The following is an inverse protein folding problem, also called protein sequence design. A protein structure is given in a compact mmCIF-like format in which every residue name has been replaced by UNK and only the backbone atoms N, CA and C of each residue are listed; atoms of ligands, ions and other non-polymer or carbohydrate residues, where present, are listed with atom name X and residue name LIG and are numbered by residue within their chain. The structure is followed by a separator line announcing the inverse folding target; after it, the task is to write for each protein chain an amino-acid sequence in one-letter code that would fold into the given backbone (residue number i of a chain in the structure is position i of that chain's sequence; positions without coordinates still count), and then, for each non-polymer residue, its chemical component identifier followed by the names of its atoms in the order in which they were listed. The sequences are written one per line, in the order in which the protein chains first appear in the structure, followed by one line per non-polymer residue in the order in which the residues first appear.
data_IF_923387565085
#
_entry.id   IF_923387565085
#
_cell.length_a   1.000
_cell.length_b   1.000
_cell.length_c   1.000
_cell.angle_alpha   90.00
_cell.angle_beta   90.00
_cell.angle_gamma   90.00
#
_symmetry.space_group_name_H-M   'P 1'
#
loop_
_entity.id
_entity.type
_entity.pdbx_description
1 polymer ?
#
# COMPACT_ATOMS: atom_id res chain seq x y z
N UNK A 1 -7.71 -8.35 5.00
CA UNK A 1 -7.82 -8.27 6.39
C UNK A 1 -6.49 -7.81 7.84
N UNK A 2 -7.12 -7.02 8.49
CA UNK A 2 -5.76 -6.93 9.19
C UNK A 2 -6.36 -6.73 11.08
N UNK A 3 -6.13 -7.89 11.59
CA UNK A 3 -6.90 -7.59 12.97
C UNK A 3 -6.00 -8.24 14.42
N UNK A 4 -6.08 -7.87 15.35
CA UNK A 4 -5.80 -8.17 16.87
C UNK A 4 -6.83 -8.45 17.68
N UNK A 5 -6.77 -9.55 18.14
CA UNK A 5 -5.84 -10.55 18.13
C UNK A 5 -6.51 -11.41 16.88
N UNK A 6 -5.06 -11.94 16.31
CA UNK A 6 -5.09 -12.83 15.33
C UNK A 6 -5.96 -14.12 15.30
N UNK A 7 -6.13 -14.42 16.57
CA UNK A 7 -6.49 -15.99 16.67
C UNK A 7 -7.68 -15.33 17.71
N UNK A 8 -9.05 -16.14 18.08
CA UNK A 8 -9.93 -15.72 18.69
C UNK A 8 -10.80 -16.72 19.05
N UNK A 9 -11.54 -16.49 20.34
CA UNK A 9 -13.03 -17.62 20.28
C UNK A 9 -13.66 -17.86 18.90
N UNK A 10 -13.62 -18.58 18.22
CA UNK A 10 -14.53 -19.48 16.75
C UNK A 10 -13.75 -19.24 15.77
N UNK A 11 -12.52 -18.91 16.10
CA UNK A 11 -11.21 -18.80 14.19
C UNK A 11 -10.03 -18.15 14.35
N UNK A 12 -9.42 -17.69 13.40
CA UNK A 12 -8.53 -17.15 13.38
C UNK A 12 -9.03 -16.20 12.13
N UNK A 13 -7.69 -14.81 11.74
CA UNK A 13 -7.97 -14.15 10.71
C UNK A 13 -8.12 -14.96 8.97
N UNK A 14 -7.39 -15.97 9.16
CA UNK A 14 -7.98 -17.00 7.81
C UNK A 14 -9.41 -17.40 7.73
N UNK A 15 -9.76 -17.29 9.11
CA UNK A 15 -11.51 -17.98 9.13
C UNK A 15 -12.27 -16.27 7.92
N UNK A 16 -11.96 -15.44 9.07
CA UNK A 16 -12.20 -13.97 9.23
C UNK A 16 -12.28 -13.69 7.57
N UNK A 17 -10.95 -13.54 6.73
CA UNK A 17 -10.36 -12.89 5.67
C UNK A 17 -11.74 -14.05 4.60
N UNK A 18 -11.83 -15.15 4.67
CA UNK A 18 -12.24 -16.44 3.48
C UNK A 18 -14.39 -15.42 3.64
N UNK A 19 -14.55 -15.91 4.81
CA UNK A 19 -15.89 -15.23 5.61
C UNK A 19 -16.17 -13.82 4.80
N UNK A 20 -15.42 -13.60 5.39
CA UNK A 20 -16.07 -11.19 4.93
C UNK A 20 -16.15 -11.16 3.18
N UNK A 21 -14.82 -11.61 2.88
CA UNK A 21 -14.80 -11.52 1.13
C UNK A 21 -16.05 -12.36 0.76
N UNK A 22 -16.29 -13.35 1.22
CA UNK A 22 -16.98 -14.38 0.29
C UNK A 22 -18.81 -13.52 0.84
N UNK A 23 -18.85 -12.84 1.52
CA UNK A 23 -20.10 -12.44 2.19
C UNK A 23 -20.28 -11.02 1.50
N UNK A 24 -19.63 -9.97 1.22
CA UNK A 24 -19.09 -8.99 0.92
C UNK A 24 -19.67 -8.94 -0.52
N UNK A 25 -19.11 -10.18 -1.64
CA UNK A 25 -19.40 -10.57 -2.82
C UNK A 25 -20.90 -10.53 -3.05
N UNK A 26 -20.80 -11.59 -1.69
CA UNK A 26 -22.28 -12.46 -2.12
C UNK A 26 -23.64 -11.22 -1.45
N UNK A 27 -23.40 -10.17 -0.87
CA UNK A 27 -24.41 -9.43 -0.48
C UNK A 27 -24.75 -8.47 -2.25
N UNK A 28 -24.00 -8.40 -3.26
CA UNK A 28 -24.45 -7.73 -3.94
C UNK A 28 -25.23 -8.88 -5.34
N UNK A 29 -25.50 -10.62 -4.48
CA UNK A 29 -26.10 -11.47 -5.34
C UNK A 29 -25.56 -12.45 -6.31
N UNK A 30 -23.93 -11.85 -6.09
CA UNK A 30 -23.19 -12.72 -7.21
C UNK A 30 -22.47 -13.76 -6.66
N UNK A 31 -22.50 -14.67 -7.21
CA UNK A 31 -21.95 -16.48 -6.98
C UNK A 31 -20.33 -16.42 -6.87
N UNK A 32 -20.35 -16.67 -5.83
CA UNK A 32 -18.78 -16.20 -5.41
C UNK A 32 -17.70 -17.98 -5.67
N UNK A 33 -16.92 -17.99 -6.56
CA UNK A 33 -16.54 -18.81 -6.72
C UNK A 33 -14.44 -19.24 -6.79
N UNK A 34 -14.31 -18.11 -6.98
CA UNK A 34 -13.40 -18.10 -7.05
C UNK A 34 -12.43 -16.66 -6.29
N UNK A 35 -11.74 -16.96 -5.33
CA UNK A 35 -10.60 -15.85 -4.44
C UNK A 35 -9.46 -15.98 -4.51
N UNK A 36 -8.87 -14.93 -4.95
CA UNK A 36 -7.47 -14.49 -4.55
C UNK A 36 -6.83 -14.12 -3.33
N UNK A 37 -5.58 -14.66 -2.64
CA UNK A 37 -4.96 -14.06 -1.58
C UNK A 37 -3.59 -13.92 -1.34
N UNK A 38 -3.37 -12.46 -1.00
CA UNK A 38 -2.02 -11.86 -0.80
C UNK A 38 -1.79 -11.95 1.07
N UNK A 39 -0.77 -12.37 1.44
CA UNK A 39 -0.06 -12.35 2.77
C UNK A 39 0.82 -10.78 2.76
N UNK A 40 0.91 -10.21 4.20
CA UNK A 40 1.94 -9.31 4.39
C UNK A 40 2.36 -10.24 5.78
N UNK A 41 3.79 -10.35 5.44
CA UNK A 41 3.90 -11.12 7.01
C UNK A 41 5.32 -9.99 7.63
N UNK A 42 5.23 -10.09 8.85
CA UNK A 42 6.51 -9.53 9.18
C UNK A 42 7.92 -10.46 9.80
N UNK A 43 8.45 -9.98 9.18
CA UNK A 43 9.86 -11.13 9.49
C UNK A 43 10.12 -11.47 10.71
N UNK A 44 10.42 -13.02 10.51
CA UNK A 44 10.19 -14.28 12.00
C UNK A 44 9.22 -14.29 12.36
N UNK A 45 7.98 -14.36 11.43
CA UNK A 45 6.40 -14.38 11.98
C UNK A 45 6.66 -15.85 12.16
N UNK A 46 5.87 -16.56 13.13
CA UNK A 46 6.06 -17.84 13.42
C UNK A 46 5.27 -19.14 12.53
N UNK A 47 5.98 -19.87 11.98
CA UNK A 47 5.97 -20.60 10.88
C UNK A 47 4.32 -21.66 11.30
N UNK A 48 4.08 -22.33 12.66
CA UNK A 48 3.23 -23.16 13.00
C UNK A 48 2.31 -21.96 12.46
N UNK A 49 2.54 -20.64 13.19
CA UNK A 49 0.56 -19.70 13.06
C UNK A 49 0.46 -19.51 11.57
N UNK A 50 1.78 -19.35 10.94
CA UNK A 50 0.80 -18.94 9.90
C UNK A 50 0.56 -20.13 9.36
N UNK A 51 0.86 -21.50 9.24
CA UNK A 51 0.50 -22.77 8.76
C UNK A 51 -1.03 -22.85 9.37
N UNK A 52 -1.85 -22.37 10.52
CA UNK A 52 -3.01 -22.35 10.87
C UNK A 52 -3.86 -21.90 10.64
N UNK A 53 -3.32 -20.80 10.07
CA UNK A 53 -4.25 -19.72 9.27
C UNK A 53 -4.31 -20.12 7.89
N UNK A 54 -3.34 -20.62 7.12
CA UNK A 54 -3.61 -20.91 6.10
C UNK A 54 -4.75 -22.27 5.98
N UNK A 55 -4.05 -23.26 6.51
CA UNK A 55 -5.16 -24.29 6.75
C UNK A 55 -6.70 -23.95 6.84
N UNK A 56 -6.78 -23.19 8.33
CA UNK A 56 -8.49 -22.71 8.21
C UNK A 56 -9.18 -21.89 7.42
N UNK A 57 -8.63 -21.29 6.28
CA UNK A 57 -8.77 -20.92 4.95
C UNK A 57 -9.04 -21.45 4.21
N UNK A 58 -8.26 -22.78 3.89
CA UNK A 58 -8.54 -23.66 3.32
C UNK A 58 -10.00 -24.29 3.49
N UNK A 59 -9.91 -24.86 4.67
CA UNK A 59 -11.13 -25.54 5.65
C UNK A 59 -12.47 -24.71 4.94
N UNK A 60 -12.54 -23.16 5.51
CA UNK A 60 -13.38 -21.90 5.37
C UNK A 60 -13.87 -22.02 3.65
N UNK A 61 -12.92 -22.41 2.98
CA UNK A 61 -12.75 -21.74 1.27
C UNK A 61 -13.88 -23.43 0.87
N UNK A 62 -13.48 -24.24 1.07
CA UNK A 62 -14.42 -25.65 0.99
C UNK A 62 -15.56 -25.05 1.77
N UNK A 63 -16.18 -24.90 2.94
CA UNK A 63 -17.38 -25.06 3.42
C UNK A 63 -18.09 -23.52 2.42
N UNK A 64 -17.39 -22.90 2.64
CA UNK A 64 -17.77 -21.39 1.25
C UNK A 64 -18.15 -22.44 -0.37
N UNK A 65 -17.37 -23.24 -0.48
CA UNK A 65 -17.73 -23.93 -1.78
C UNK A 65 -16.79 -22.96 -3.19
N UNK A 66 -16.05 -22.30 -2.32
CA UNK A 66 -15.23 -21.28 -3.17
C UNK A 66 -13.58 -22.04 -3.38
N UNK A 67 -12.77 -21.80 -4.02
CA UNK A 67 -11.43 -22.34 -4.68
C UNK A 67 -10.47 -21.17 -4.26
N UNK A 68 -9.15 -20.97 -3.55
CA UNK A 68 -8.26 -19.66 -3.74
C UNK A 68 -7.29 -20.21 -4.76
N UNK A 69 -7.79 -19.54 -5.44
CA UNK A 69 -7.25 -19.74 -7.11
C UNK A 69 -5.23 -19.00 -7.32
N UNK A 70 -4.92 -18.36 -6.59
CA UNK A 70 -3.74 -17.40 -6.35
C UNK A 70 -3.64 -16.90 -5.23
N UNK A 71 -2.34 -17.00 -4.70
CA UNK A 71 -1.65 -16.55 -3.91
C UNK A 71 -0.62 -16.06 -3.77
N UNK A 72 -0.24 -15.20 -2.64
CA UNK A 72 1.05 -13.93 -2.89
C UNK A 72 1.46 -14.00 -1.10
N UNK A 73 2.78 -13.97 -0.83
CA UNK A 73 3.12 -14.11 0.07
C UNK A 73 4.48 -13.16 0.19
N UNK A 74 4.39 -11.98 0.57
CA UNK A 74 5.18 -11.30 0.56
C UNK A 74 5.75 -10.94 1.99
N UNK A 75 6.95 -10.72 2.23
CA UNK A 75 7.97 -10.54 3.75
C UNK A 75 8.81 -9.16 3.47
N UNK A 76 8.63 -8.13 3.76
CA UNK A 76 8.93 -6.63 3.55
C UNK A 76 10.26 -7.33 5.03
N UNK A 77 11.58 -6.88 3.81
CA UNK A 77 12.50 -7.16 4.42
C UNK A 77 13.51 -5.59 5.00
N UNK A 78 14.27 -5.94 5.57
CA UNK A 78 15.21 -4.48 6.42
C UNK A 78 15.94 -4.02 5.06
N UNK A 79 16.14 -3.12 4.64
CA UNK A 79 17.01 -2.30 3.10
C UNK A 79 16.19 -2.37 2.18
N UNK A 80 14.81 -3.35 2.36
CA UNK A 80 13.95 -2.80 1.26
C UNK A 80 13.58 -1.62 0.63
N UNK A 81 13.25 -0.99 -0.47
CA UNK A 81 13.55 0.06 -1.25
C UNK A 81 11.86 0.99 -1.41
N UNK A 82 11.13 1.52 -0.94
CA UNK A 82 9.90 1.93 -0.91
C UNK A 82 9.48 3.02 -2.42
N UNK A 83 9.15 2.85 -2.89
CA UNK A 83 8.74 3.25 -4.34
C UNK A 83 7.13 4.20 -4.43
N UNK A 84 7.18 5.91 -5.27
CA UNK A 84 5.52 5.84 -5.49
C UNK A 84 5.52 6.06 -7.38
N UNK A 85 4.72 5.59 -7.83
CA UNK A 85 3.77 5.41 -9.18
C UNK A 85 4.61 6.63 -9.58
N UNK A 86 3.88 8.22 -8.98
CA UNK A 86 3.86 8.88 -9.28
C UNK A 86 3.44 10.04 -8.81
N UNK A 87 3.06 11.31 -9.00
CA UNK A 87 2.30 12.60 -8.09
C UNK A 87 1.97 12.27 -6.75
N UNK A 88 1.58 12.67 -5.84
CA UNK A 88 0.71 12.21 -4.82
C UNK A 88 -0.43 13.60 -4.22
N UNK A 89 -1.52 13.15 -3.91
CA UNK A 89 -2.82 14.41 -3.53
C UNK A 89 -3.22 15.30 -4.93
N UNK A 90 -3.28 14.15 -6.14
CA UNK A 90 -4.01 15.17 -7.22
C UNK A 90 -5.84 14.63 -7.23
N UNK A 91 -5.68 13.80 -6.60
CA UNK A 91 -7.36 13.30 -6.32
C UNK A 91 -7.98 14.09 -5.44
N UNK A 92 -7.70 13.88 -4.74
CA UNK A 92 -8.04 14.24 -3.30
C UNK A 92 -7.87 16.04 -3.09
N UNK A 93 -7.29 16.68 -3.77
CA UNK A 93 -7.13 18.09 -3.59
C UNK A 93 -8.00 18.31 -5.01
N UNK A 94 -8.27 17.66 -5.85
CA UNK A 94 -9.34 17.72 -7.34
C UNK A 94 -11.10 17.58 -6.35
N UNK A 95 -11.47 16.45 -5.58
CA UNK A 95 -12.69 16.22 -5.00
C UNK A 95 -12.63 17.19 -4.12
N UNK A 96 -11.75 17.43 -3.19
CA UNK A 96 -12.10 18.92 -2.05
C UNK A 96 -12.43 20.44 -2.79
N UNK A 97 -12.09 20.63 -3.70
CA UNK A 97 -12.03 21.86 -4.54
C UNK A 97 -13.34 21.98 -5.31
N UNK A 98 -14.08 21.05 -5.70
CA UNK A 98 -14.99 20.87 -6.23
C UNK A 98 -15.93 20.90 -4.74
N UNK A 99 -15.59 19.92 -4.05
CA UNK A 99 -16.69 20.22 -2.80
C UNK A 99 -17.33 21.42 -2.32
N UNK A 100 -15.57 22.30 -2.25
CA UNK A 100 -15.77 23.62 -1.61
C UNK A 100 -16.20 25.00 -2.41
N UNK A 101 -16.51 24.07 -3.72
CA UNK A 101 -16.48 25.22 -4.84
C UNK A 101 -14.97 26.37 -4.71
N UNK A 102 -14.04 25.75 -4.72
CA UNK A 102 -12.93 26.57 -5.03
C UNK A 102 -12.09 26.52 -5.96
N UNK A 103 -12.21 27.53 -6.22
CA UNK A 103 -11.24 28.16 -8.38
C UNK A 103 -9.83 28.65 -7.67
N UNK A 104 -9.05 27.22 -8.55
CA UNK A 104 -7.41 27.52 -8.11
C UNK A 104 -7.26 27.87 -9.61
N UNK A 105 -5.98 28.58 -9.55
CA UNK A 105 -5.32 29.42 -11.21
C UNK A 105 -5.50 28.38 -12.23
N UNK A 106 -5.14 27.12 -11.55
CA UNK A 106 -4.88 25.53 -12.49
C UNK A 106 -5.92 24.89 -12.31
N UNK A 107 -6.52 24.11 -13.23
CA UNK A 107 -7.29 22.88 -13.65
C UNK A 107 -6.36 21.39 -12.29
N UNK A 108 -6.88 21.36 -11.17
CA UNK A 108 -6.22 20.25 -10.34
C UNK A 108 -7.16 18.83 -10.93
N UNK A 109 -7.17 17.97 -11.71
CA UNK A 109 -7.80 16.67 -12.14
C UNK A 109 -7.17 15.43 -11.24
N UNK A 110 -8.41 14.58 -11.42
CA UNK A 110 -8.19 13.35 -10.62
C UNK A 110 -6.72 12.27 -10.89
N UNK A 111 -6.50 11.82 -10.57
CA UNK A 111 -5.30 11.25 -11.14
C UNK A 111 -5.91 9.46 -11.47
N UNK A 112 -7.10 9.16 -11.09
CA UNK A 112 -7.96 8.13 -11.38
C UNK A 112 -7.30 7.33 -12.42
N UNK A 113 -6.70 6.51 -12.59
CA UNK A 113 -5.92 5.40 -13.39
C UNK A 113 -5.57 4.19 -13.07
N UNK A 114 -6.59 3.29 -14.69
CA UNK A 114 -5.62 1.35 -14.19
C UNK A 114 -4.48 1.46 -13.95
N UNK A 115 -4.14 0.94 -13.36
CA UNK A 115 -2.31 0.62 -13.04
C UNK A 115 -2.18 -0.79 -12.93
N UNK A 116 -2.95 -1.85 -13.96
CA UNK A 116 -2.67 -3.23 -13.87
C UNK A 116 -1.48 -3.34 -14.96
N UNK A 117 -1.26 -2.57 -15.76
CA UNK A 117 -0.57 -3.08 -16.91
C UNK A 117 1.24 -2.63 -16.41
N UNK A 118 1.06 -1.06 -15.82
CA UNK A 118 2.02 -0.96 -14.84
C UNK A 118 2.88 -2.16 -13.41
N UNK A 119 1.75 -2.28 -13.05
CA UNK A 119 2.23 -3.15 -12.02
C UNK A 119 2.96 -4.74 -13.19
N UNK A 120 2.27 -5.21 -13.90
CA UNK A 120 2.60 -6.14 -14.56
C UNK A 120 4.19 -5.56 -15.07
N UNK A 121 4.64 -4.79 -15.76
CA UNK A 121 5.65 -4.49 -15.80
C UNK A 121 7.26 -4.07 -14.91
N UNK A 122 6.46 -4.06 -13.53
CA UNK A 122 7.23 -3.41 -12.72
C UNK A 122 7.79 -5.21 -12.14
N UNK A 123 6.82 -6.09 -12.15
CA UNK A 123 6.73 -7.62 -11.82
C UNK A 123 7.61 -8.37 -12.71
N UNK A 124 7.90 -7.85 -14.18
CA UNK A 124 8.51 -8.63 -14.94
C UNK A 124 9.74 -7.95 -14.66
N UNK A 125 9.90 -6.54 -14.29
CA UNK A 125 11.31 -6.55 -14.09
C UNK A 125 12.02 -6.23 -13.03
N UNK A 126 11.17 -6.33 -11.52
CA UNK A 126 11.90 -6.81 -10.39
C UNK A 126 10.44 -7.85 -9.79
N UNK A 127 10.56 -8.69 -10.14
CA UNK A 127 9.92 -10.19 -10.02
C UNK A 127 9.97 -10.64 -8.37
N UNK A 128 10.95 -9.94 -7.53
CA UNK A 128 10.82 -10.20 -6.34
C UNK A 128 10.42 -8.86 -5.03
N UNK A 129 9.26 -8.22 -5.95
CA UNK A 129 8.73 -7.38 -5.82
C UNK A 129 7.84 -7.79 -4.22
N UNK A 130 8.09 -7.28 -2.81
CA UNK A 130 7.39 -7.48 -1.68
C UNK A 130 6.28 -7.03 -1.53
N UNK A 131 5.51 -6.23 -2.03
CA UNK A 131 4.08 -5.95 -1.93
C UNK A 131 3.79 -4.36 -2.88
N UNK A 132 2.83 -4.67 -3.57
CA UNK A 132 2.03 -2.79 -4.02
C UNK A 132 0.54 -3.05 -3.31
N UNK A 133 0.46 -1.57 -3.05
CA UNK A 133 -0.55 -0.70 -2.02
C UNK A 133 -1.44 0.49 -2.68
N UNK A 134 -2.26 0.68 -3.32
CA UNK A 134 -2.70 1.86 -3.53
C UNK A 134 -2.69 2.92 -2.62
N UNK A 135 -2.53 3.91 -2.48
CA UNK A 135 -2.54 5.05 -1.21
C UNK A 135 -3.89 5.72 -1.37
N UNK A 136 -5.17 5.32 -0.80
CA UNK A 136 -6.11 5.76 -1.34
C UNK A 136 -6.69 6.40 0.24
N UNK A 137 -7.39 5.59 0.83
CA UNK A 137 -7.89 6.65 2.22
C UNK A 137 -6.54 6.56 3.29
N UNK A 138 -6.65 8.06 4.15
CA UNK A 138 -5.21 8.21 4.45
C UNK A 138 -3.81 8.65 4.34
N UNK A 139 -4.00 8.11 2.08
CA UNK A 139 -3.21 8.74 1.67
C UNK A 139 -1.97 7.96 1.93
N UNK A 140 -0.55 7.75 1.42
CA UNK A 140 0.64 7.55 1.61
C UNK A 140 1.32 7.19 3.47
N UNK A 141 0.92 8.17 4.07
CA UNK A 141 0.75 7.77 5.31
C UNK A 141 0.12 6.85 6.15
N UNK A 142 -1.20 6.86 6.01
CA UNK A 142 -2.27 5.27 5.95
C UNK A 142 -1.37 4.33 6.17
N UNK A 143 -1.16 4.26 4.30
CA UNK A 143 -0.70 3.22 3.62
C UNK A 143 0.78 2.25 4.02
N UNK A 144 1.77 2.97 4.34
CA UNK A 144 3.57 2.67 5.08
C UNK A 144 3.29 2.58 6.35
N UNK A 145 2.34 3.45 7.00
CA UNK A 145 2.28 2.98 8.64
C UNK A 145 1.30 1.42 8.61
N UNK A 146 0.30 1.07 7.74
CA UNK A 146 -0.07 -0.52 7.81
C UNK A 146 1.04 -1.56 7.60
N UNK A 147 2.16 -0.84 6.64
CA UNK A 147 3.50 -1.82 6.19
C UNK A 147 4.04 -2.13 7.41
N UNK A 148 4.53 -1.14 7.94
CA UNK A 148 5.20 -0.84 9.27
C UNK A 148 5.00 -1.50 10.15
N UNK A 149 3.52 -1.35 10.62
CA UNK A 149 2.89 -2.29 11.77
C UNK A 149 2.87 -3.69 11.36
N UNK A 150 2.03 -4.16 10.22
CA UNK A 150 2.07 -5.29 9.99
C UNK A 150 3.75 -5.86 9.79
N UNK A 151 4.80 -5.11 9.01
CA UNK A 151 5.97 -6.00 8.80
C UNK A 151 6.65 -5.84 10.43
N UNK A 152 6.09 -5.26 11.27
CA UNK A 152 7.47 -4.80 12.54
C UNK A 152 8.25 -4.41 12.21
N UNK A 153 8.33 -3.59 11.14
CA UNK A 153 9.42 -2.61 10.70
C UNK A 153 9.38 -1.23 10.96
N UNK A 154 10.74 -0.34 10.68
CA UNK A 154 10.61 1.10 10.47
C UNK A 154 10.48 1.46 9.34
N UNK A 155 10.07 2.46 9.00
CA UNK A 155 10.02 3.53 7.69
C UNK A 155 10.41 4.14 7.30
N UNK A 156 11.30 4.50 6.75
CA UNK A 156 12.03 5.90 6.22
C UNK A 156 11.59 6.65 5.00
N UNK A 157 10.96 7.70 4.49
CA UNK A 157 10.44 8.31 3.81
C UNK A 157 11.21 10.01 3.86
N UNK A 158 11.95 10.11 2.38
CA UNK A 158 12.54 11.45 2.32
C UNK A 158 11.49 12.48 1.63
N UNK A 159 11.29 13.63 2.21
CA UNK A 159 10.10 14.20 1.89
C UNK A 159 10.12 15.62 0.87
N UNK A 160 11.27 15.25 0.31
CA UNK A 160 11.98 16.27 -0.69
C UNK A 160 11.75 15.08 -1.80
N UNK A 161 11.66 14.12 -2.04
CA UNK A 161 11.52 13.06 -3.30
C UNK A 161 10.35 12.34 -3.44
N UNK A 162 9.36 12.53 -2.47
CA UNK A 162 8.04 12.47 -2.66
C UNK A 162 7.52 13.23 -3.67
N UNK A 163 7.33 12.96 -5.22
CA UNK A 163 6.82 13.80 -6.24
C UNK A 163 5.45 14.69 -5.78
N UNK A 164 5.20 15.78 -5.72
CA UNK A 164 4.18 16.86 -5.96
C UNK A 164 4.06 17.90 -6.50
N UNK A 165 3.05 17.71 -7.31
CA UNK A 165 2.87 18.86 -8.11
C UNK A 165 2.58 19.92 -7.45
N UNK A 166 3.15 21.53 -7.97
CA UNK A 166 3.17 22.43 -7.45
C UNK A 166 1.99 23.29 -6.90
N UNK A 167 1.27 22.89 -7.80
CA UNK A 167 -0.56 23.48 -7.74
C UNK A 167 -1.05 22.58 -6.65
N UNK A 168 -0.59 21.60 -6.26
CA UNK A 168 -1.25 20.93 -5.58
C UNK A 168 -0.97 21.10 -4.00
N UNK A 169 0.16 21.33 -4.11
CA UNK A 169 1.11 21.49 -2.80
C UNK A 169 1.03 23.04 -2.23
N UNK A 170 0.67 23.88 -2.86
CA UNK A 170 -0.07 25.34 -2.92
C UNK A 170 -1.48 24.78 -2.28
N UNK A 171 -1.94 24.43 -3.15
CA UNK A 171 -3.91 24.05 -2.40
C UNK A 171 -3.85 23.04 -0.78
N UNK A 172 -2.86 22.30 -0.56
CA UNK A 172 -2.38 21.96 0.55
C UNK A 172 -2.30 22.98 1.34
N UNK A 173 -0.95 23.44 1.27
CA UNK A 173 -0.49 24.56 2.06
C UNK A 173 -1.44 25.28 2.57
N UNK A 174 -2.68 26.06 1.78
CA UNK A 174 -3.66 26.83 1.66
C UNK A 174 -4.98 26.19 2.72
N UNK A 175 -5.35 25.11 2.21
CA UNK A 175 -6.35 24.35 3.49
C UNK A 175 -5.78 23.68 4.40
N UNK A 176 -4.43 23.85 4.83
CA UNK A 176 -3.87 23.04 5.91
C UNK A 176 -3.73 21.66 5.87
N UNK A 177 -3.81 21.15 4.80
CA UNK A 177 -3.74 19.64 4.75
C UNK A 177 -2.31 19.01 4.65
N UNK A 178 -1.89 18.02 5.00
CA UNK A 178 -0.65 17.10 4.88
C UNK A 178 -0.80 16.47 3.31
N UNK A 179 -0.29 17.10 2.18
CA UNK A 179 0.30 15.82 1.18
C UNK A 179 -0.20 14.35 1.05
N UNK A 180 0.75 14.03 2.37
CA UNK A 180 1.17 12.66 3.18
C UNK A 180 -0.19 11.73 3.27
N UNK A 181 -1.50 12.58 3.49
CA UNK A 181 -2.32 12.14 4.11
C UNK A 181 -3.60 12.36 2.89
N UNK A 182 -3.40 12.85 1.86
CA UNK A 182 -3.99 12.83 0.70
C UNK A 182 -4.59 11.80 -0.42
N UNK A 183 -5.70 11.18 0.22
CA UNK A 183 -6.14 10.32 -1.60
C UNK A 183 -5.64 10.23 -2.59
N UNK A 184 -5.04 9.39 -3.06
CA UNK A 184 -4.80 8.82 -4.66
C UNK A 184 -5.82 7.95 -4.99
N UNK A 185 -6.26 7.59 -6.51
CA UNK A 185 -6.85 6.95 -6.98
C UNK A 185 -5.98 6.34 -8.21
N UNK A 186 -5.17 6.30 -8.65
CA UNK A 186 -4.23 6.13 -9.83
C UNK A 186 -2.53 6.23 -9.14
N UNK A 187 -2.27 5.79 -8.03
CA UNK A 187 -1.06 5.30 -7.80
C UNK A 187 -0.96 4.34 -7.06
N UNK A 188 0.51 3.84 -7.04
CA UNK A 188 0.31 2.63 -6.31
C UNK A 188 1.86 3.02 -5.83
N UNK A 189 2.11 2.20 -4.41
CA UNK A 189 2.88 2.02 -3.46
C UNK A 189 3.70 1.03 -3.86
N UNK A 190 5.05 0.60 -3.98
CA UNK A 190 5.81 -0.57 -3.97
C UNK A 190 7.04 -0.64 -3.12
N UNK A 191 6.93 -1.75 -2.43
CA UNK A 191 8.09 -2.30 -1.75
C UNK A 191 8.96 -3.32 -2.57
N UNK A 192 10.09 -3.09 -2.77
CA UNK A 192 11.15 -3.69 -3.84
C UNK A 192 12.49 -4.20 -3.01
N UNK A 193 13.13 -5.30 -3.27
CA UNK A 193 14.14 -5.59 -2.89
C UNK A 193 15.23 -4.51 -3.44
N UNK A 194 15.93 -4.13 -2.50
CA UNK A 194 17.47 -3.15 -3.13
C UNK A 194 18.34 -3.26 -4.52
N UNK A 195 18.36 -4.01 -4.29
CA UNK A 195 19.39 -4.54 -6.09
C UNK A 195 18.14 -4.36 -7.06
N UNK A 196 16.75 -4.52 -6.95
CA UNK A 196 16.19 -4.76 -7.79
C UNK A 196 15.32 -3.17 -7.91
N UNK A 197 15.33 -2.16 -7.41
CA UNK A 197 14.65 -0.78 -7.05
C UNK A 197 15.45 -0.10 -7.97
N UNK A 198 16.28 0.04 -8.99
CA UNK A 198 16.55 0.91 -10.19
C UNK A 198 15.62 0.55 -11.80
N UNK A 199 16.11 -1.30 -11.29
CA UNK A 199 14.97 -1.95 -12.64
C UNK A 199 13.22 -1.74 -12.56
N UNK A 200 12.99 -1.53 -10.89
CA UNK A 200 11.08 -1.56 -10.72
C UNK A 200 11.44 0.26 -10.98
N UNK A 201 11.60 1.38 -11.08
CA UNK A 201 11.95 2.58 -11.43
C UNK A 201 11.39 2.56 -12.37
N UNK A 202 13.02 2.05 -13.47
CA UNK A 202 12.78 2.63 -14.47
C UNK A 202 11.72 1.50 -15.37
N UNK A 203 10.70 0.56 -15.19
CA UNK A 203 9.67 0.18 -15.51
C UNK A 203 8.55 1.10 -15.34
N UNK A 204 8.75 1.38 -13.98
CA UNK A 204 7.81 2.22 -13.64
C UNK A 204 7.33 3.77 -14.80
N UNK A 205 8.38 4.50 -14.50
CA UNK A 205 8.73 5.45 -15.63
C UNK A 205 8.73 5.26 -17.17
N UNK A 206 8.92 4.20 -17.55
CA UNK A 206 8.37 3.61 -18.79
C UNK A 206 7.01 3.15 -18.88
N UNK A 207 6.29 2.90 -18.19
CA UNK A 207 4.70 2.69 -18.35
C UNK A 207 3.97 3.71 -18.54
N UNK A 208 2.74 3.82 -18.48
CA UNK A 208 2.14 4.57 -18.85
C UNK A 208 1.55 4.81 -17.13
N UNK A 209 1.36 6.42 -17.19
CA UNK A 209 0.58 6.92 -15.43
C UNK A 209 1.84 6.52 -14.30
N UNK A 210 3.19 6.01 -14.70
CA UNK A 210 4.60 6.08 -14.00
C UNK A 210 5.71 6.93 -14.58
N UNK A 211 5.27 8.22 -15.08
CA UNK A 211 6.24 8.92 -15.55
C UNK A 211 7.19 9.41 -14.70
N UNK A 212 6.56 9.91 -13.48
CA UNK A 212 6.57 10.86 -12.66
C UNK A 212 7.26 9.54 -10.95
N UNK A 213 7.08 8.61 -11.14
CA UNK A 213 7.55 7.82 -10.37
C UNK A 213 9.25 8.27 -9.72
N UNK A 214 8.84 7.94 -8.74
CA UNK A 214 10.23 8.33 -7.26
C UNK A 214 10.25 6.76 -6.64
N UNK A 215 11.61 7.01 -6.34
CA UNK A 215 12.37 6.14 -4.82
C UNK A 215 12.16 7.09 -3.49
N UNK A 216 11.24 7.03 -3.02
CA UNK A 216 10.59 7.90 -1.57
C UNK A 216 11.41 7.70 -0.31
N UNK A 217 11.97 6.46 -0.41
CA UNK A 217 12.14 5.84 0.92
C UNK A 217 12.92 4.21 1.23
N UNK A 218 13.26 4.04 2.72
CA UNK A 218 13.76 2.46 2.45
C UNK A 218 12.37 2.08 4.28
N UNK A 219 12.96 0.74 4.23
CA UNK A 219 12.66 0.02 4.89
C UNK A 219 14.19 -0.05 6.49
N UNK A 220 13.63 0.32 7.47
CA UNK A 220 14.83 0.19 8.38
C UNK A 220 14.60 -0.68 9.19
N UNK A 221 15.33 -0.96 10.24
CA UNK A 221 15.10 -1.99 11.74
C UNK A 221 14.29 -1.55 12.18
N UNK A 222 13.62 -2.61 13.24
CA UNK A 222 12.84 -1.21 14.22
C UNK A 222 14.28 -1.47 15.35
N UNK A 223 14.17 -0.06 16.22
CA UNK A 223 15.30 -0.28 17.23
C UNK A 223 14.33 -1.21 18.43
N UNK A 224 15.53 -1.76 19.29
CA UNK A 224 14.95 -2.23 20.21
C UNK A 224 13.69 -1.86 21.61
N UNK A 225 12.42 -1.86 21.88
CA UNK A 225 12.09 -1.79 22.63
C UNK A 225 10.87 -0.53 21.84
N UNK A 226 11.11 -0.15 20.55
CA UNK A 226 10.66 0.77 19.87
C UNK A 226 8.95 0.20 18.65
N UNK A 227 8.48 1.51 18.68
CA UNK A 227 6.90 1.07 17.72
C UNK A 227 7.06 0.93 16.26
N UNK A 228 6.77 -0.17 15.81
CA UNK A 228 6.75 0.34 14.24
C UNK A 228 6.07 1.07 13.74
N UNK A 229 6.75 2.64 12.62
CA UNK A 229 6.31 3.64 12.79
C UNK A 229 6.69 3.95 11.29
N UNK A 230 6.29 5.02 10.63
CA UNK A 230 6.81 5.79 9.36
C UNK A 230 7.37 7.19 9.86
N UNK A 231 8.73 7.45 9.70
CA UNK A 231 9.60 8.45 10.03
C UNK A 231 9.74 9.32 8.72
N UNK A 232 9.28 10.59 8.50
CA UNK A 232 9.49 11.55 7.89
C UNK A 232 10.34 12.43 7.88
N UNK A 233 11.43 12.60 7.07
CA UNK A 233 12.90 13.06 7.07
C UNK A 233 12.63 14.45 6.34
N UNK A 234 12.40 15.89 6.40
CA UNK A 234 11.71 17.16 5.95
C UNK A 234 13.22 17.35 5.50
N UNK A 235 13.33 18.30 4.43
CA UNK A 235 14.41 19.04 3.69
C UNK A 235 15.30 19.76 4.74
N UNK A 236 14.56 20.11 5.86
CA UNK A 236 15.42 21.01 7.28
C UNK A 236 16.52 20.06 8.10
N UNK A 237 16.46 18.98 7.90
CA UNK A 237 17.01 17.55 8.66
C UNK A 237 16.26 17.28 9.68
N UNK A 238 14.76 17.91 10.09
CA UNK A 238 14.10 17.23 11.01
C UNK A 238 13.70 15.88 10.76
N UNK A 239 12.75 15.04 11.42
CA UNK A 239 12.09 13.83 11.31
C UNK A 239 10.82 14.53 12.51
N UNK A 240 9.86 13.97 11.31
CA UNK A 240 8.66 13.84 11.94
C UNK A 240 8.21 12.23 12.05
N UNK A 241 7.15 12.08 13.11
CA UNK A 241 6.41 10.47 12.63
C UNK A 241 5.07 10.81 12.87
#
# INVERSE_FOLDING_TARGET
FVVSPQFFPGGNIGRLAVCGTVNDVATSGANVRYLSCGFILEEGYPMDKLHQIVQTMAETAREAGVSIITGDTKVVERGDVILVSGTLGDHGIAIMSQRKGLAFSSTIESDAAPLNHLIAEVLAAAPDTRCFRDPTRGGLASTLNEFAQASGVAMEIDEDDVPVRPDVQAACEMLGYDVLQVANEGKMVAVVPAEQADAALAAMRAARYGENAAIIGRVLPLAEGARPAVRVRTGWGSTRI
#
